data_IF_500865049565
#
_entry.id   IF_500865049565
#
_cell.length_a   1.000
_cell.length_b   1.000
_cell.length_c   1.000
_cell.angle_alpha   90.00
_cell.angle_beta   90.00
_cell.angle_gamma   90.00
#
_symmetry.space_group_name_H-M   'P 1'
#
loop_
_entity.id
_entity.type
_entity.pdbx_description
1 polymer ?
#
# COMPACT_ATOMS: atom_id res chain seq x y z
N UNK A 1 3.63 10.40 13.64
CA UNK A 1 3.71 11.37 12.60
C UNK A 1 3.54 10.58 11.24
N UNK A 2 2.73 10.40 10.76
CA UNK A 2 2.55 9.98 9.02
C UNK A 2 4.03 10.09 7.94
N UNK A 3 3.89 11.63 8.06
CA UNK A 3 4.71 12.54 7.46
C UNK A 3 5.80 11.95 7.21
N UNK A 4 6.36 11.65 8.45
CA UNK A 4 8.07 11.26 8.62
C UNK A 4 8.52 10.00 8.15
N UNK A 5 7.87 9.30 7.90
CA UNK A 5 8.30 7.39 7.69
C UNK A 5 8.68 7.78 6.08
N UNK A 6 9.34 7.77 5.56
CA UNK A 6 9.63 7.38 4.40
C UNK A 6 10.26 6.18 3.69
N UNK A 7 9.86 5.27 3.86
CA UNK A 7 10.25 3.94 3.02
C UNK A 7 9.50 3.23 2.11
N UNK A 8 10.11 2.38 1.12
CA UNK A 8 9.83 2.12 -0.34
C UNK A 8 8.51 1.00 -0.05
N UNK A 9 8.67 0.02 0.80
CA UNK A 9 7.03 -0.20 1.15
C UNK A 9 6.12 0.34 2.41
N UNK A 10 6.40 1.30 2.38
CA UNK A 10 5.12 2.27 3.24
C UNK A 10 4.74 2.86 2.20
N UNK A 11 3.26 3.17 2.18
CA UNK A 11 2.40 4.64 1.24
C UNK A 11 3.07 5.93 1.97
N UNK A 12 4.03 6.51 0.82
CA UNK A 12 3.95 8.15 1.02
C UNK A 12 2.92 8.89 1.20
N UNK A 13 2.52 9.40 2.37
CA UNK A 13 1.87 10.74 1.87
C UNK A 13 2.49 11.96 1.30
N UNK A 14 2.15 12.48 0.10
CA UNK A 14 2.18 13.46 -0.26
C UNK A 14 1.99 14.83 0.05
N UNK A 15 0.82 14.66 0.57
CA UNK A 15 0.25 15.66 0.96
C UNK A 15 -1.42 15.75 1.50
N UNK A 16 -1.82 16.72 1.98
CA UNK A 16 -3.14 17.08 3.09
C UNK A 16 -3.57 18.11 2.87
N UNK A 17 -5.11 18.38 3.36
CA UNK A 17 -5.87 19.53 2.71
C UNK A 17 -6.62 19.34 4.52
N UNK A 18 -6.52 20.24 5.54
CA UNK A 18 -7.52 20.49 6.43
C UNK A 18 -8.30 21.82 6.23
N UNK A 19 -9.30 21.70 6.48
CA UNK A 19 -10.76 22.78 6.22
C UNK A 19 -11.14 22.44 7.47
N UNK A 20 -11.98 23.24 7.98
CA UNK A 20 -12.90 22.98 9.55
C UNK A 20 -14.28 21.77 9.04
N UNK A 21 -14.46 21.52 8.07
CA UNK A 21 -15.69 21.10 7.19
C UNK A 21 -14.93 19.92 7.13
N UNK A 22 -13.70 19.83 6.31
CA UNK A 22 -13.20 18.33 5.77
C UNK A 22 -11.42 18.21 6.05
N UNK A 23 -11.03 16.73 5.95
CA UNK A 23 -9.61 16.79 6.44
C UNK A 23 -9.47 15.34 5.12
N UNK A 24 -8.73 15.95 4.17
CA UNK A 24 -8.01 14.88 2.75
C UNK A 24 -6.36 14.75 3.15
N UNK A 25 -6.47 13.02 2.78
CA UNK A 25 -5.24 12.72 2.43
C UNK A 25 -4.95 12.16 1.05
N UNK A 26 -3.80 12.86 0.97
CA UNK A 26 -3.34 12.67 -1.02
C UNK A 26 -1.93 11.64 -0.68
N UNK A 27 -2.29 10.45 -1.31
CA UNK A 27 -0.98 9.65 -1.46
C UNK A 27 -1.27 9.44 -3.31
N UNK A 28 -0.56 8.51 -3.44
CA UNK A 28 0.12 8.14 -5.14
C UNK A 28 -0.99 6.79 -5.35
N UNK A 29 -1.54 7.23 -6.38
CA UNK A 29 -2.94 6.43 -7.60
C UNK A 29 -1.71 5.10 -7.29
N UNK A 30 -2.36 3.75 -6.61
CA UNK A 30 -1.60 2.22 -6.71
C UNK A 30 -3.13 1.60 -8.32
N UNK A 31 -2.18 1.25 -9.14
CA UNK A 31 -2.82 0.68 -10.37
C UNK A 31 -3.44 0.08 -10.44
N UNK A 32 -2.70 -1.29 -9.76
CA UNK A 32 -2.65 -2.70 -9.41
C UNK A 32 -4.04 -2.66 -8.45
N UNK A 33 -4.69 -1.96 -7.55
CA UNK A 33 -5.25 -1.96 -6.64
C UNK A 33 -4.85 -2.61 -5.43
N UNK A 34 -5.24 -3.19 -4.47
CA UNK A 34 -5.25 -3.68 -2.96
C UNK A 34 -4.65 -5.48 -2.95
N UNK A 35 -3.64 -5.59 -2.32
CA UNK A 35 -4.04 -7.29 -2.57
C UNK A 35 -4.91 -8.28 -2.17
N UNK A 36 -5.89 -7.36 -1.55
CA UNK A 36 -7.16 -8.35 -1.44
C UNK A 36 -8.16 -8.15 -2.39
N UNK A 37 -8.15 -7.32 -3.24
CA UNK A 37 -9.02 -7.61 -4.46
C UNK A 37 -8.26 -8.70 -5.28
N UNK A 38 -6.71 -8.54 -5.24
CA UNK A 38 -6.05 -9.08 -6.03
C UNK A 38 -6.01 -10.67 -6.10
N UNK A 39 -7.01 -11.34 -4.79
CA UNK A 39 -6.78 -12.36 -4.18
C UNK A 39 -8.26 -12.83 -3.99
N UNK A 40 -9.11 -12.19 -4.38
CA UNK A 40 -10.57 -12.21 -4.23
C UNK A 40 -11.16 -12.54 -5.87
N UNK A 41 -10.67 -11.67 -6.83
CA UNK A 41 -10.91 -11.59 -8.35
C UNK A 41 -10.19 -12.99 -9.00
N UNK A 42 -10.21 -13.86 -8.85
CA UNK A 42 -9.90 -14.99 -10.05
C UNK A 42 -10.69 -15.15 -11.19
N UNK A 43 -11.29 -13.87 -11.46
CA UNK A 43 -12.12 -13.90 -12.84
C UNK A 43 -11.50 -13.30 -14.25
N UNK A 44 -10.39 -12.82 -13.30
CA UNK A 44 -9.37 -12.54 -14.66
C UNK A 44 -8.23 -13.46 -14.47
N UNK A 45 -8.03 -14.15 -15.31
CA UNK A 45 -7.09 -15.33 -15.42
C UNK A 45 -5.44 -14.74 -15.29
N UNK A 46 -5.21 -13.89 -15.96
CA UNK A 46 -4.47 -12.78 -16.31
C UNK A 46 -4.23 -12.24 -14.71
N UNK A 47 -4.71 -11.76 -13.83
CA UNK A 47 -4.59 -10.75 -12.64
C UNK A 47 -4.00 -11.89 -11.32
N UNK A 48 -4.43 -13.04 -11.75
CA UNK A 48 -3.96 -13.86 -10.22
C UNK A 48 -2.31 -13.72 -10.29
N UNK A 49 -2.51 -13.40 -8.55
CA UNK A 49 -0.96 -13.36 -7.55
C UNK A 49 -0.19 -14.91 -7.87
N UNK A 50 0.66 -14.95 -8.65
CA UNK A 50 1.18 -16.18 -8.55
C UNK A 50 1.81 -16.50 -6.97
N UNK A 51 2.36 -17.49 -6.64
CA UNK A 51 2.60 -17.63 -4.96
C UNK A 51 4.51 -16.92 -5.28
N UNK A 52 4.56 -16.90 -6.24
CA UNK A 52 6.34 -16.26 -5.79
C UNK A 52 6.08 -14.36 -5.79
N UNK A 53 4.86 -13.84 -6.27
CA UNK A 53 4.56 -12.25 -6.29
C UNK A 53 4.12 -12.34 -4.92
N UNK A 54 3.38 -13.40 -4.23
CA UNK A 54 2.68 -13.58 -2.85
C UNK A 54 3.85 -13.29 -1.53
N UNK A 55 4.77 -14.64 -1.82
CA UNK A 55 5.94 -13.79 -1.49
C UNK A 55 7.10 -12.68 -1.21
N UNK A 56 7.00 -12.19 -2.74
CA UNK A 56 7.22 -10.73 -2.62
C UNK A 56 6.50 -9.82 -1.69
N UNK A 57 5.22 -9.56 -1.90
CA UNK A 57 4.42 -9.17 -0.87
C UNK A 57 4.54 -8.98 0.61
N UNK A 58 4.62 -10.29 0.56
CA UNK A 58 4.67 -10.43 2.37
C UNK A 58 5.76 -10.17 2.77
N UNK A 59 7.42 -10.23 2.01
CA UNK A 59 8.31 -9.98 2.32
C UNK A 59 8.30 -7.99 2.34
N UNK A 60 7.92 -7.59 1.73
CA UNK A 60 7.75 -6.23 1.19
C UNK A 60 7.38 -5.80 2.21
N UNK A 61 5.73 -6.18 2.62
CA UNK A 61 5.18 -5.60 3.91
C UNK A 61 5.85 -5.96 5.56
N UNK A 62 6.73 -7.36 5.51
CA UNK A 62 7.53 -6.93 6.48
C UNK A 62 8.21 -6.22 6.58
N UNK A 63 9.26 -5.91 5.69
CA UNK A 63 9.95 -5.04 5.77
C UNK A 63 9.33 -3.30 5.80
N UNK A 64 8.10 -3.10 5.40
CA UNK A 64 7.66 -1.81 5.68
C UNK A 64 7.30 -1.86 7.72
N UNK A 65 6.85 -2.84 7.89
CA UNK A 65 6.58 -3.11 9.34
C UNK A 65 7.74 -3.30 10.17
N UNK A 66 8.75 -3.50 10.01
CA UNK A 66 10.24 -3.81 10.34
C UNK A 66 10.25 -1.72 10.95
N UNK A 67 10.44 -1.44 9.90
CA UNK A 67 10.75 0.13 9.41
C UNK A 67 9.89 1.01 10.50
N UNK A 68 8.56 0.97 10.68
CA UNK A 68 7.67 1.73 11.52
C UNK A 68 7.56 1.01 12.90
N UNK A 69 8.38 0.40 13.15
CA UNK A 69 8.65 -0.26 14.87
C UNK A 69 10.27 0.27 15.18
N UNK A 70 11.07 0.00 14.49
CA UNK A 70 12.66 1.30 14.41
C UNK A 70 12.33 2.68 14.53
#
# INVERSE_FOLDING_TARGET
MIGLAVQRNLLRLYGFCMTPEKRLLVYPYMPNGSVADRLRDTSQENLSLDWSKRIHIALGAARGLVYLHE
#
